data_IF_384477818352
#
_entry.id   IF_384477818352
#
_cell.length_a   1.000
_cell.length_b   1.000
_cell.length_c   1.000
_cell.angle_alpha   90.00
_cell.angle_beta   90.00
_cell.angle_gamma   90.00
#
_symmetry.space_group_name_H-M   'P 1'
#
loop_
_entity.id
_entity.type
_entity.pdbx_description
1 polymer ?
#
# COMPACT_ATOMS: atom_id res chain seq x y z
N UNK A 1 -7.35 11.44 19.70
CA UNK A 1 -7.40 12.01 18.38
C UNK A 1 -6.88 11.49 17.47
N UNK A 2 -5.76 11.48 17.52
CA UNK A 2 -4.67 11.14 16.17
C UNK A 2 -5.29 9.84 15.76
N UNK A 3 -5.00 8.71 16.49
CA UNK A 3 -5.63 7.69 16.28
C UNK A 3 -6.85 7.46 15.27
N UNK A 4 -7.43 8.30 15.55
CA UNK A 4 -9.23 8.49 14.50
C UNK A 4 -9.24 9.15 13.54
N UNK A 5 -8.24 9.80 13.46
CA UNK A 5 -7.85 10.39 12.09
C UNK A 5 -7.30 9.54 10.86
N UNK A 6 -5.91 8.80 11.76
CA UNK A 6 -5.35 7.98 11.14
C UNK A 6 -6.46 7.08 10.74
N UNK A 7 -7.32 6.45 11.22
CA UNK A 7 -8.36 5.00 10.87
C UNK A 7 -9.10 5.87 9.65
N UNK A 8 -9.56 6.82 9.82
CA UNK A 8 -10.76 7.69 8.80
C UNK A 8 -9.67 7.69 7.65
N UNK A 9 -8.55 8.51 7.97
CA UNK A 9 -8.08 8.13 6.39
C UNK A 9 -7.51 7.05 5.88
N UNK A 10 -6.99 6.11 6.64
CA UNK A 10 -6.82 4.39 6.29
C UNK A 10 -8.28 3.84 5.48
N UNK A 11 -9.49 4.23 5.96
CA UNK A 11 -10.76 4.08 5.22
C UNK A 11 -10.96 4.62 3.60
N UNK A 12 -10.12 5.78 3.55
CA UNK A 12 -10.45 6.50 2.64
C UNK A 12 -9.10 6.37 1.64
N UNK A 13 -8.11 5.79 1.94
CA UNK A 13 -6.91 5.04 0.63
C UNK A 13 -7.22 3.62 0.35
N UNK A 14 -8.09 3.40 -0.17
CA UNK A 14 -8.49 2.54 -0.67
C UNK A 14 -7.34 1.74 -1.61
N UNK A 15 -6.45 1.21 -1.31
CA UNK A 15 -5.51 0.31 -2.22
C UNK A 15 -6.03 -0.24 -2.65
N UNK A 16 -5.68 -0.39 -4.48
CA UNK A 16 -6.31 -1.35 -5.25
C UNK A 16 -6.47 -2.78 -4.81
N UNK A 17 -6.96 -4.05 -4.77
CA UNK A 17 -5.77 -5.58 -4.55
C UNK A 17 -4.87 -5.77 -4.96
N UNK A 18 -4.85 -5.02 -6.66
CA UNK A 18 -3.89 -5.31 -7.88
C UNK A 18 -2.11 -4.64 -7.32
N UNK A 19 -2.18 -3.66 -5.85
CA UNK A 19 -1.30 -3.34 -5.55
C UNK A 19 -1.41 -3.84 -3.70
N UNK A 20 -1.63 -4.69 -3.39
CA UNK A 20 -1.36 -5.18 -2.20
C UNK A 20 -0.40 -6.15 -1.66
N UNK A 21 -0.32 -6.50 -0.85
CA UNK A 21 0.44 -7.55 -0.52
C UNK A 21 -0.57 -9.02 -0.69
N UNK A 22 -0.29 -9.80 -1.13
CA UNK A 22 -0.65 -11.63 -1.38
C UNK A 22 -0.26 -12.03 -0.13
N UNK A 23 -0.96 -12.98 0.49
CA UNK A 23 -1.13 -13.99 1.79
C UNK A 23 0.16 -14.18 1.49
N UNK A 24 0.58 -15.40 0.55
CA UNK A 24 1.84 -15.90 0.31
C UNK A 24 3.07 -14.80 0.22
N UNK A 25 3.20 -13.90 -0.23
CA UNK A 25 4.88 -12.96 0.54
C UNK A 25 4.43 -12.34 1.82
N UNK A 26 3.31 -12.41 2.24
CA UNK A 26 3.42 -12.13 3.64
C UNK A 26 3.72 -12.82 4.77
N UNK A 27 3.47 -14.18 4.37
CA UNK A 27 3.91 -15.47 5.04
C UNK A 27 5.47 -15.67 5.18
N UNK A 28 5.94 -15.44 3.43
CA UNK A 28 6.96 -15.63 3.38
C UNK A 28 8.24 -14.16 4.23
N UNK A 29 7.81 -13.27 3.91
CA UNK A 29 8.34 -11.92 5.19
C UNK A 29 8.50 -12.66 6.59
N UNK A 30 7.46 -13.03 7.00
CA UNK A 30 7.29 -13.46 8.62
C UNK A 30 8.20 -14.99 8.48
N UNK A 31 8.32 -15.68 7.57
CA UNK A 31 9.63 -16.67 8.00
C UNK A 31 10.62 -16.43 7.44
N UNK A 32 10.86 -15.27 6.45
CA UNK A 32 12.05 -14.83 6.60
C UNK A 32 13.09 -13.63 7.76
N UNK A 33 12.08 -13.20 8.08
CA UNK A 33 12.73 -12.16 9.49
C UNK A 33 12.05 -13.00 10.84
N UNK A 34 13.47 -13.27 11.41
CA UNK A 34 13.19 -13.67 12.84
C UNK A 34 13.03 -12.44 13.95
N UNK A 35 13.33 -11.39 13.48
CA UNK A 35 12.94 -10.36 14.38
C UNK A 35 11.53 -9.51 14.14
N UNK A 36 10.32 -9.57 14.41
CA UNK A 36 9.08 -9.20 14.29
C UNK A 36 9.21 -7.53 14.65
N UNK A 37 10.06 -7.20 14.82
CA UNK A 37 10.76 -5.50 14.34
C UNK A 37 11.07 -5.61 13.08
N UNK A 38 11.74 -6.07 12.50
CA UNK A 38 12.73 -6.42 11.32
C UNK A 38 10.97 -6.86 10.09
N UNK A 39 10.49 -7.62 10.67
CA UNK A 39 9.19 -8.16 10.03
C UNK A 39 8.25 -6.56 9.88
N UNK A 40 8.01 -6.19 10.43
CA UNK A 40 7.19 -4.90 10.52
C UNK A 40 7.86 -3.71 10.13
N UNK A 41 8.99 -3.28 10.04
CA UNK A 41 9.77 -2.17 9.08
C UNK A 41 9.58 -2.57 7.23
N UNK A 42 9.76 -4.17 7.28
CA UNK A 42 9.61 -4.42 6.05
C UNK A 42 8.20 -4.41 5.43
N UNK A 43 7.35 -4.68 6.26
CA UNK A 43 5.97 -4.65 6.01
C UNK A 43 5.03 -3.47 5.26
N UNK A 44 5.65 -2.09 6.39
CA UNK A 44 5.78 -1.04 5.97
C UNK A 44 6.35 -0.24 4.99
N UNK A 45 7.36 -0.89 4.62
CA UNK A 45 8.46 -0.76 3.43
C UNK A 45 7.09 -1.20 2.18
N UNK A 46 7.12 -2.14 1.92
CA UNK A 46 5.71 -2.64 0.95
C UNK A 46 4.34 -1.88 1.17
N UNK A 47 3.85 -1.61 2.15
CA UNK A 47 2.69 -0.85 2.08
C UNK A 47 3.00 0.31 1.71
N UNK A 48 4.10 1.27 1.72
CA UNK A 48 4.50 2.55 1.23
C UNK A 48 4.75 2.39 -0.42
N UNK A 49 5.64 1.88 -0.70
CA UNK A 49 5.55 1.14 -2.30
C UNK A 49 4.14 0.99 -2.77
N UNK A 50 3.43 0.10 -2.37
CA UNK A 50 1.79 -0.19 -2.97
C UNK A 50 1.14 1.10 -3.17
N UNK A 51 1.40 2.14 -2.35
CA UNK A 51 0.74 3.15 -1.56
C UNK A 51 1.67 4.10 -3.37
N UNK A 52 2.97 4.17 -3.51
CA UNK A 52 3.24 4.97 -4.74
C UNK A 52 2.81 4.34 -5.94
N UNK A 53 2.87 2.88 -6.35
CA UNK A 53 1.86 2.12 -7.29
C UNK A 53 0.91 2.85 -7.45
N UNK A 54 0.09 2.60 -6.69
CA UNK A 54 -1.36 2.85 -7.00
C UNK A 54 -1.44 4.53 -7.12
N UNK A 55 -0.62 5.18 -6.54
CA UNK A 55 -1.16 6.92 -6.55
C UNK A 55 -0.82 6.89 -8.10
N UNK A 56 0.52 6.38 -8.63
CA UNK A 56 1.16 6.74 -10.19
C UNK A 56 0.00 6.47 -11.17
N UNK A 57 -0.39 5.23 -11.02
CA UNK A 57 -1.71 4.73 -11.73
C UNK A 57 -3.00 5.47 -11.46
N UNK A 58 -3.13 6.28 -10.60
CA UNK A 58 -4.13 6.65 -10.66
C UNK A 58 -4.32 8.31 -11.43
N UNK A 59 -2.92 8.46 -11.40
CA UNK A 59 -2.45 9.87 -12.19
C UNK A 59 -2.64 9.49 -13.65
N UNK A 60 -1.97 8.17 -14.11
CA UNK A 60 -1.78 8.03 -15.36
C UNK A 60 -3.48 8.16 -16.00
N UNK A 61 -4.40 7.53 -15.29
CA UNK A 61 -5.41 7.41 -15.83
C UNK A 61 -6.36 8.63 -15.74
N UNK A 62 -6.06 9.83 -15.05
CA UNK A 62 -6.38 10.83 -15.10
C UNK A 62 -5.53 12.25 -16.23
N UNK A 63 -4.50 11.76 -16.65
CA UNK A 63 -3.78 12.27 -17.88
C UNK A 63 -4.45 11.74 -18.82
N UNK A 64 -4.42 10.43 -19.02
CA UNK A 64 -4.81 9.58 -19.93
C UNK A 64 -6.80 9.92 -20.37
N UNK A 65 -7.38 10.28 -19.27
CA UNK A 65 -8.65 11.01 -20.11
C UNK A 65 -8.50 12.28 -19.87
N UNK A 66 -7.54 13.19 -19.42
CA UNK A 66 -7.28 14.31 -20.20
C UNK A 66 -6.62 14.92 -21.67
N UNK A 67 -6.19 14.02 -22.10
CA UNK A 67 -5.21 13.44 -23.52
C UNK A 67 -6.24 13.16 -24.26
N UNK A 68 -7.49 12.22 -23.84
CA UNK A 68 -8.73 12.16 -24.65
C UNK A 68 -9.84 13.16 -25.02
N UNK A 69 -9.88 14.40 -24.76
CA UNK A 69 -10.53 15.50 -24.17
C UNK A 69 -9.90 16.45 -25.52
#
# INVERSE_FOLDING_TARGET
>A
MIKKNAVQKAKEIRVPARFSISYDQAVELVDHYESGFECGLMFFRLGYMQGQRAAKAEQCKKEATECKK
#
